data_IF_322391351187
#
_entry.id   IF_322391351187
#
_cell.length_a   1.000
_cell.length_b   1.000
_cell.length_c   1.000
_cell.angle_alpha   90.00
_cell.angle_beta   90.00
_cell.angle_gamma   90.00
#
_symmetry.space_group_name_H-M   'P 1'
#
loop_
_entity.id
_entity.type
_entity.pdbx_description
1 polymer ?
#
# COMPACT_ATOMS: atom_id res chain seq x y z
N UNK A 1 24.11 9.72 6.33
CA UNK A 1 23.04 10.88 6.24
C UNK A 1 22.15 9.64 6.26
N UNK A 2 20.76 9.24 7.59
CA UNK A 2 19.75 8.00 7.74
C UNK A 2 19.11 8.48 6.31
N UNK A 3 18.54 7.47 5.80
CA UNK A 3 17.51 7.41 4.79
C UNK A 3 16.05 7.73 5.30
N UNK A 4 15.19 8.68 5.19
CA UNK A 4 14.07 8.66 5.64
C UNK A 4 13.27 7.84 5.46
N UNK A 5 12.02 7.51 6.17
CA UNK A 5 11.01 6.26 6.59
C UNK A 5 9.57 7.05 6.38
N UNK A 6 8.68 6.92 5.05
CA UNK A 6 7.27 7.18 5.38
C UNK A 6 6.69 6.09 5.46
N UNK A 7 5.95 5.97 6.88
CA UNK A 7 4.43 5.12 7.23
C UNK A 7 3.21 5.70 6.47
N UNK A 8 3.01 4.51 5.86
CA UNK A 8 1.21 4.94 4.99
C UNK A 8 0.45 3.67 4.84
N UNK A 9 -0.89 4.27 5.53
CA UNK A 9 -1.95 3.37 5.72
C UNK A 9 -2.56 3.31 3.74
N UNK A 10 -3.33 2.47 3.54
CA UNK A 10 -4.35 2.49 2.45
C UNK A 10 -5.59 3.35 1.98
N UNK A 11 -6.37 2.63 3.52
CA UNK A 11 -7.64 3.20 3.39
C UNK A 11 -8.11 4.82 3.62
N UNK A 12 -8.43 5.75 2.88
CA UNK A 12 -8.22 7.12 2.67
C UNK A 12 -7.03 8.02 2.79
N UNK A 13 -6.08 7.16 1.95
CA UNK A 13 -4.74 7.21 1.26
C UNK A 13 -4.24 7.31 -0.12
N UNK A 14 -4.01 6.01 -0.10
CA UNK A 14 -3.83 5.01 -1.66
C UNK A 14 -5.32 5.09 -1.99
N UNK A 15 -6.57 4.97 -1.25
CA UNK A 15 -7.47 5.00 -2.22
C UNK A 15 -8.40 6.70 -1.15
N UNK A 16 -9.65 6.80 -1.54
CA UNK A 16 -10.85 7.31 -1.24
C UNK A 16 -12.41 7.67 -1.04
N UNK A 17 -13.46 7.97 -1.10
CA UNK A 17 -14.35 7.77 -1.07
C UNK A 17 -14.86 8.48 -2.53
N UNK A 18 -14.15 9.26 -3.26
CA UNK A 18 -14.42 9.69 -4.54
C UNK A 18 -13.39 8.36 -5.37
N UNK A 19 -12.83 8.19 -4.82
CA UNK A 19 -12.55 6.81 -5.65
C UNK A 19 -13.27 5.65 -5.81
N UNK A 20 -13.48 4.85 -4.46
CA UNK A 20 -14.59 4.14 -4.55
C UNK A 20 -16.05 4.54 -4.91
N UNK A 21 -16.07 5.53 -4.67
CA UNK A 21 -17.90 6.25 -5.34
C UNK A 21 -17.67 5.74 -7.23
N UNK A 22 -16.66 6.05 -7.70
CA UNK A 22 -16.68 5.27 -8.61
C UNK A 22 -17.14 3.93 -9.55
N UNK A 23 -17.21 3.26 -8.44
CA UNK A 23 -18.07 1.45 -9.03
C UNK A 23 -19.40 1.66 -8.27
N UNK A 24 -20.38 2.80 -8.56
CA UNK A 24 -21.97 2.24 -8.11
C UNK A 24 -22.40 0.91 -7.84
N UNK A 25 -22.85 0.31 -7.06
CA UNK A 25 -24.15 -0.48 -6.14
C UNK A 25 -22.79 -1.98 -6.32
N UNK A 26 -21.45 -1.63 -6.26
CA UNK A 26 -20.69 -2.43 -5.91
C UNK A 26 -20.25 -2.57 -4.47
N UNK A 27 -20.18 -3.30 -3.23
CA UNK A 27 -19.52 -3.60 -2.59
C UNK A 27 -18.49 -4.11 -2.27
N UNK A 28 -17.23 -3.33 -2.35
CA UNK A 28 -15.60 -3.54 -2.93
C UNK A 28 -15.63 -3.82 -1.02
N UNK A 29 -15.23 -5.57 -1.09
CA UNK A 29 -14.69 -5.83 -0.09
C UNK A 29 -13.62 -7.03 0.11
N UNK A 30 -12.38 -7.11 1.04
CA UNK A 30 -11.35 -7.61 0.79
C UNK A 30 -11.39 -9.24 1.36
N UNK A 31 -10.96 -9.78 0.64
CA UNK A 31 -9.69 -9.81 -0.44
C UNK A 31 -10.11 -9.54 -2.11
N UNK A 32 -11.45 -10.19 -2.30
CA UNK A 32 -11.91 -9.99 -3.46
C UNK A 32 -11.49 -8.94 -4.67
N UNK A 33 -11.86 -7.72 -3.73
CA UNK A 33 -12.11 -6.55 -4.69
C UNK A 33 -10.65 -5.42 -4.25
N UNK A 34 -9.61 -6.36 -3.61
CA UNK A 34 -8.34 -5.75 -2.94
C UNK A 34 -7.23 -4.43 -4.20
N UNK A 35 -7.78 -4.72 -5.23
CA UNK A 35 -7.15 -4.26 -6.38
C UNK A 35 -7.77 -3.35 -7.22
N UNK A 36 -9.21 -3.30 -7.09
CA UNK A 36 -9.93 -2.00 -7.52
C UNK A 36 -10.18 -1.34 -6.57
N UNK A 37 -10.39 -1.30 -5.10
CA UNK A 37 -10.05 -0.62 -3.65
C UNK A 37 -8.51 0.38 -3.98
N UNK A 38 -7.91 0.14 -4.71
CA UNK A 38 -6.48 1.22 -5.08
C UNK A 38 -6.81 2.33 -5.84
N UNK A 39 -6.48 3.71 -5.78
CA UNK A 39 -6.48 4.44 -6.52
C UNK A 39 -5.05 4.30 -7.45
N UNK A 40 -4.90 4.21 -8.57
CA UNK A 40 -3.48 4.22 -9.23
C UNK A 40 -2.49 5.34 -9.78
N UNK A 41 -3.81 6.55 -9.55
CA UNK A 41 -3.04 7.78 -9.63
C UNK A 41 -2.34 8.24 -7.96
N UNK A 42 -3.23 7.60 -6.90
CA UNK A 42 -2.98 7.69 -5.60
C UNK A 42 -1.08 7.32 -5.40
N UNK A 43 -0.91 5.88 -6.01
CA UNK A 43 -0.10 5.05 -6.10
C UNK A 43 1.13 5.59 -6.57
N UNK A 44 0.42 6.49 -7.97
CA UNK A 44 1.71 7.31 -8.80
C UNK A 44 2.49 8.05 -7.92
N UNK A 45 1.62 8.76 -7.09
CA UNK A 45 2.00 10.24 -6.33
C UNK A 45 3.00 9.73 -5.33
N UNK A 46 2.64 8.64 -4.98
CA UNK A 46 3.40 8.16 -3.52
C UNK A 46 4.65 7.69 -4.49
N UNK A 47 4.60 6.71 -5.63
CA UNK A 47 5.66 6.45 -6.08
C UNK A 47 6.71 8.00 -6.07
N UNK A 48 6.17 9.08 -6.84
CA UNK A 48 7.03 10.25 -7.23
C UNK A 48 7.13 11.12 -5.89
N UNK A 49 6.63 10.69 -5.03
CA UNK A 49 7.23 10.87 -3.16
C UNK A 49 8.42 10.37 -3.22
N UNK A 50 8.63 9.20 -3.19
CA UNK A 50 9.65 8.13 -2.92
C UNK A 50 10.88 8.67 -3.74
N UNK A 51 10.68 8.69 -5.12
CA UNK A 51 11.81 9.28 -5.54
C UNK A 51 12.46 10.56 -5.77
N UNK A 52 11.52 11.57 -5.21
CA UNK A 52 12.09 12.70 -5.20
C UNK A 52 12.62 12.46 -3.73
N UNK A 53 12.39 12.08 -2.73
CA UNK A 53 13.33 11.76 -1.09
C UNK A 53 14.26 11.29 -0.76
N UNK A 54 14.14 9.62 -2.01
CA UNK A 54 14.78 8.53 -1.64
C UNK A 54 14.47 7.82 -0.38
N UNK A 55 13.25 7.97 0.00
CA UNK A 55 13.30 7.17 1.21
C UNK A 55 11.97 5.80 1.41
N UNK A 56 12.41 5.27 1.76
CA UNK A 56 12.09 3.95 2.21
C UNK A 56 10.52 4.08 2.50
N UNK A 57 9.44 3.24 1.83
CA UNK A 57 8.02 3.50 2.15
C UNK A 57 7.74 2.03 3.19
N UNK A 58 7.05 1.80 3.69
CA UNK A 58 6.67 1.07 5.12
C UNK A 58 4.86 1.23 4.64
N UNK A 59 4.45 0.27 4.71
CA UNK A 59 3.09 0.23 4.73
C UNK A 59 2.33 -0.63 5.84
N UNK A 60 1.80 0.71 6.49
CA UNK A 60 1.06 0.38 7.75
C UNK A 60 -0.41 0.47 7.59
N UNK A 61 -1.12 -1.07 7.49
CA UNK A 61 -2.86 -0.64 7.07
C UNK A 61 -3.49 -1.86 7.79
N UNK A 62 -4.44 -2.05 8.10
CA UNK A 62 -5.63 -3.03 8.58
C UNK A 62 -5.60 -4.14 7.29
N UNK A 63 -5.38 -4.10 6.00
CA UNK A 63 -5.21 -4.94 5.23
C UNK A 63 -4.17 -6.49 5.36
N UNK A 64 -3.25 -5.81 5.97
CA UNK A 64 -2.34 -7.05 6.46
C UNK A 64 -3.00 -7.89 7.49
N UNK A 65 -4.79 -7.85 8.01
CA UNK A 65 -5.64 -8.92 8.57
C UNK A 65 -6.40 -9.40 7.38
N UNK A 66 -6.26 -9.19 6.29
CA UNK A 66 -7.14 -10.04 5.44
C UNK A 66 -6.65 -10.36 4.16
N UNK A 67 -4.90 -10.24 4.03
CA UNK A 67 -3.98 -10.19 2.81
C UNK A 67 -2.78 -10.32 3.32
N UNK A 68 -2.10 -11.65 2.78
CA UNK A 68 -0.61 -11.81 2.88
C UNK A 68 0.11 -10.38 2.37
N UNK A 69 1.46 -9.93 3.22
CA UNK A 69 2.09 -8.97 2.92
C UNK A 69 2.32 -8.72 1.83
N UNK A 70 2.76 -10.18 1.35
CA UNK A 70 3.20 -10.09 -0.34
C UNK A 70 2.05 -9.80 -1.26
N UNK A 71 0.96 -10.11 -0.87
CA UNK A 71 0.14 -9.80 -1.78
C UNK A 71 -0.31 -8.27 -1.70
N UNK A 72 -0.16 -7.38 -1.07
CA UNK A 72 -0.47 -6.00 -0.61
C UNK A 72 1.00 -5.64 -1.40
N UNK A 73 2.27 -6.07 -1.51
CA UNK A 73 3.45 -5.91 -2.25
C UNK A 73 2.94 -6.06 -3.47
N UNK A 74 2.57 -6.84 -4.08
CA UNK A 74 2.09 -7.49 -5.93
C UNK A 74 0.90 -6.27 -6.06
N UNK A 75 0.03 -6.16 -5.03
CA UNK A 75 -1.32 -5.21 -5.73
C UNK A 75 -0.62 -3.50 -5.44
N UNK A 76 0.21 -3.23 -4.94
CA UNK A 76 1.25 -1.89 -5.08
C UNK A 76 2.00 -1.75 -6.40
N UNK A 77 2.48 -2.84 -6.82
CA UNK A 77 3.32 -2.99 -7.97
C UNK A 77 2.61 -2.67 -9.14
N UNK A 78 1.79 -3.60 -9.26
CA UNK A 78 0.61 -3.30 -10.34
C UNK A 78 0.14 -1.94 -10.40
N UNK A 79 0.04 -1.51 -9.73
CA UNK A 79 -0.33 -0.13 -9.44
C UNK A 79 0.76 1.18 -9.72
N UNK A 80 1.94 0.60 -9.93
CA UNK A 80 2.96 1.78 -10.52
C UNK A 80 3.56 1.62 -9.10
N UNK A 81 3.91 1.08 -8.08
CA UNK A 81 5.13 1.23 -6.74
C UNK A 81 5.73 0.67 -7.35
N UNK A 82 7.28 0.99 -7.86
CA UNK A 82 8.60 0.58 -8.43
C UNK A 82 9.58 0.24 -6.79
N UNK A 83 9.08 -0.73 -6.61
CA UNK A 83 9.87 -0.82 -5.06
C UNK A 83 10.34 -1.90 -4.98
N UNK A 84 11.56 -1.95 -4.27
CA UNK A 84 12.52 -3.11 -4.37
C UNK A 84 11.99 -4.25 -2.99
N UNK A 85 12.00 -3.34 -1.86
CA UNK A 85 11.35 -3.92 -0.85
C UNK A 85 10.14 -3.24 0.01
N UNK A 86 9.66 -3.47 -0.03
CA UNK A 86 8.36 -3.27 1.18
C UNK A 86 8.50 -3.66 2.37
N UNK A 87 8.80 -2.81 3.49
CA UNK A 87 8.66 -3.10 4.80
C UNK A 87 7.27 -3.18 5.60
N UNK A 88 7.21 -4.56 6.00
CA UNK A 88 6.48 -4.25 7.26
C UNK A 88 7.53 -4.03 8.22
N UNK A 89 6.34 -3.53 9.98
CA UNK A 89 6.86 -3.01 10.76
C UNK A 89 7.76 -4.17 11.47
N UNK A 90 8.66 -4.38 11.74
CA UNK A 90 9.45 -5.41 12.43
C UNK A 90 8.49 -5.63 13.72
N UNK A 91 8.28 -6.60 14.13
CA UNK A 91 7.49 -6.47 15.62
C UNK A 91 6.64 -7.36 15.43
N UNK A 92 5.96 -8.32 14.65
CA UNK A 92 5.66 -9.60 15.50
C UNK A 92 5.93 -10.97 14.21
N UNK A 93 6.69 -11.53 14.30
CA UNK A 93 7.68 -12.88 13.56
C UNK A 93 8.77 -12.76 13.35
N UNK A 94 9.76 -11.79 13.67
CA UNK A 94 11.42 -12.58 13.15
C UNK A 94 11.28 -12.88 14.95
N UNK A 95 10.89 -14.11 15.38
CA UNK A 95 11.85 -15.19 16.24
C UNK A 95 13.01 -15.58 15.40
N UNK A 96 14.26 -14.85 15.77
CA UNK A 96 15.65 -15.21 15.57
C UNK A 96 15.84 -16.84 15.51
N UNK A 97 16.58 -17.19 14.07
CA UNK A 97 17.19 -18.57 13.41
C UNK A 97 18.35 -18.05 12.79
#
# INVERSE_FOLDING_TARGET
MTQPVLFLDIDGVLNSAAWLGRFPGRCLTLPGDAAEMLDPEAVRRLERIRQATGCRVVVSSSWRHALPLAEIERLLRQHGLRVEHLGGVPGQGEAAA
#
